data_IF_566283653789
#
_entry.id   IF_566283653789
#
_cell.length_a   1.000
_cell.length_b   1.000
_cell.length_c   1.000
_cell.angle_alpha   90.00
_cell.angle_beta   90.00
_cell.angle_gamma   90.00
#
_symmetry.space_group_name_H-M   'P 1'
#
loop_
_entity.id
_entity.type
_entity.pdbx_description
1 polymer ?
#
# COMPACT_ATOMS: atom_id res chain seq x y z
N UNK A 1 -16.95 3.92 80.30
CA UNK A 1 -16.98 4.04 78.80
C UNK A 1 -17.49 3.33 78.08
N UNK A 2 -18.53 2.59 77.58
CA UNK A 2 -19.33 1.35 77.64
C UNK A 2 -19.17 1.68 75.33
N UNK A 3 -19.48 0.32 75.60
CA UNK A 3 -18.96 0.03 73.89
C UNK A 3 -20.17 0.04 73.16
N UNK A 4 -20.02 0.05 71.86
CA UNK A 4 -21.15 -0.19 70.86
C UNK A 4 -20.60 -0.19 69.89
N UNK A 5 -20.46 -1.47 68.75
CA UNK A 5 -20.77 -2.10 68.07
C UNK A 5 -21.28 -1.75 66.92
N UNK A 6 -20.39 -2.73 65.37
CA UNK A 6 -21.25 -2.91 64.36
C UNK A 6 -21.31 -2.08 63.10
N UNK A 7 -20.77 -2.24 61.98
CA UNK A 7 -21.09 -2.93 60.86
C UNK A 7 -21.55 -1.56 60.14
N UNK A 8 -21.20 -1.48 59.03
CA UNK A 8 -21.23 -1.40 57.59
C UNK A 8 -20.36 -1.46 56.78
N UNK A 9 -19.24 -2.81 56.07
CA UNK A 9 -19.34 -2.73 54.75
C UNK A 9 -19.93 -1.30 54.04
N UNK A 10 -18.92 -1.05 53.12
CA UNK A 10 -19.24 -0.10 52.21
C UNK A 10 -17.89 0.76 51.61
N UNK A 11 -17.09 1.20 51.87
CA UNK A 11 -15.80 2.22 51.43
C UNK A 11 -14.61 1.31 51.06
N UNK A 12 -14.50 0.34 51.04
CA UNK A 12 -13.43 -0.62 50.39
C UNK A 12 -13.82 -0.30 48.64
N UNK A 13 -13.75 0.12 47.58
CA UNK A 13 -13.33 0.06 46.44
C UNK A 13 -14.43 1.55 45.57
N UNK A 14 -14.39 2.37 46.32
CA UNK A 14 -15.46 3.84 45.53
C UNK A 14 -14.84 5.12 45.70
N UNK A 15 -13.56 4.97 44.72
CA UNK A 15 -13.12 6.48 44.38
C UNK A 15 -11.89 6.58 43.66
N UNK A 16 -11.49 5.34 43.16
CA UNK A 16 -10.77 5.52 42.50
C UNK A 16 -10.66 4.80 40.58
N UNK A 17 -11.74 5.15 40.01
CA UNK A 17 -12.03 5.29 38.58
C UNK A 17 -12.42 6.75 38.08
N UNK A 18 -11.30 7.67 37.65
CA UNK A 18 -11.46 9.16 37.19
C UNK A 18 -10.77 9.15 35.71
N UNK A 19 -11.15 9.15 34.67
CA UNK A 19 -10.47 10.03 33.05
C UNK A 19 -8.70 8.99 33.22
N UNK A 20 -9.29 7.46 32.66
CA UNK A 20 -8.55 6.79 31.88
C UNK A 20 -9.05 7.66 30.16
N UNK A 21 -8.58 8.62 29.89
CA UNK A 21 -8.82 9.07 28.63
C UNK A 21 -8.67 8.38 27.05
N UNK A 22 -9.85 8.21 26.92
CA UNK A 22 -10.28 7.49 25.47
C UNK A 22 -9.07 7.76 24.42
N UNK A 23 -8.29 7.37 24.44
CA UNK A 23 -7.42 7.73 23.14
C UNK A 23 -8.13 7.19 22.11
N UNK A 24 -8.74 7.69 21.46
CA UNK A 24 -9.81 7.59 19.98
C UNK A 24 -9.03 7.02 19.23
N UNK A 25 -9.49 5.57 18.88
CA UNK A 25 -8.51 5.03 17.56
C UNK A 25 -8.55 5.38 16.72
N UNK A 26 -8.79 6.19 16.42
CA UNK A 26 -8.88 7.43 15.10
C UNK A 26 -7.99 7.08 14.24
N UNK A 27 -7.23 5.55 14.26
CA UNK A 27 -5.37 5.65 13.34
C UNK A 27 -6.25 3.96 12.37
N UNK A 28 -7.23 4.16 11.93
CA UNK A 28 -7.47 3.09 11.59
C UNK A 28 -7.79 2.90 9.73
N UNK A 29 -7.90 4.22 9.07
CA UNK A 29 -8.20 4.31 7.26
C UNK A 29 -7.19 5.15 7.26
N UNK A 30 -6.03 6.37 7.47
CA UNK A 30 -5.70 7.46 6.88
C UNK A 30 -4.09 6.35 6.94
N UNK A 31 -3.94 5.82 7.65
CA UNK A 31 -2.10 4.98 7.87
C UNK A 31 -2.24 3.70 6.47
N UNK A 32 -3.00 2.86 6.35
CA UNK A 32 -3.23 1.63 5.57
C UNK A 32 -3.55 2.20 3.80
N UNK A 33 -3.75 3.29 3.75
CA UNK A 33 -4.21 3.90 2.39
C UNK A 33 -2.81 4.10 2.12
N UNK A 34 -1.88 5.16 2.72
CA UNK A 34 -0.62 6.01 2.75
C UNK A 34 0.38 4.68 2.33
N UNK A 35 0.08 3.67 3.08
CA UNK A 35 1.24 2.76 3.50
C UNK A 35 0.84 1.87 1.77
N UNK A 36 -0.32 1.83 1.72
CA UNK A 36 -0.63 0.74 0.02
C UNK A 36 -0.05 1.74 -1.28
N UNK A 37 0.03 3.01 -1.37
CA UNK A 37 0.61 4.00 -1.87
C UNK A 37 2.11 3.69 -1.60
N UNK A 38 3.00 3.53 -0.57
CA UNK A 38 4.16 3.71 -1.07
C UNK A 38 4.11 2.14 -1.59
N UNK A 39 3.53 1.50 -0.87
CA UNK A 39 4.19 0.09 -1.53
C UNK A 39 4.03 -0.22 -2.90
N UNK A 40 2.57 0.44 -3.62
CA UNK A 40 2.11 0.22 -5.16
C UNK A 40 3.74 1.20 -5.65
N UNK A 41 4.06 2.10 -5.34
CA UNK A 41 5.52 3.32 -5.49
C UNK A 41 6.39 2.01 -5.52
N UNK A 42 6.86 1.44 -4.62
CA UNK A 42 8.56 0.54 -4.57
C UNK A 42 8.24 -0.86 -5.24
N UNK A 43 6.75 -0.93 -5.71
CA UNK A 43 6.74 -2.06 -6.76
C UNK A 43 6.59 -1.84 -8.06
N UNK A 44 6.22 -0.86 -8.66
CA UNK A 44 6.67 -0.13 -9.69
C UNK A 44 7.98 0.27 -9.93
N UNK A 45 8.66 0.53 -8.87
CA UNK A 45 10.47 1.06 -9.37
C UNK A 45 10.82 -0.72 -9.62
N UNK A 46 10.75 -1.43 -8.82
CA UNK A 46 11.30 -2.98 -8.88
C UNK A 46 10.92 -3.07 -10.26
N UNK A 47 9.48 -3.36 -10.74
CA UNK A 47 9.35 -3.43 -12.49
C UNK A 47 10.06 -3.22 -13.34
N UNK A 48 10.11 -1.66 -13.21
CA UNK A 48 10.93 -0.89 -14.12
C UNK A 48 12.44 -1.30 -14.10
N UNK A 49 13.16 -1.59 -13.20
CA UNK A 49 14.14 -1.98 -13.16
C UNK A 49 14.65 -3.19 -13.71
N UNK A 50 13.26 -4.39 -13.76
CA UNK A 50 13.22 -5.41 -14.51
C UNK A 50 12.93 -5.26 -16.40
N UNK A 51 12.17 -4.35 -16.75
CA UNK A 51 11.88 -3.55 -17.22
C UNK A 51 13.10 -2.87 -18.58
N UNK A 52 13.82 -2.49 -17.82
CA UNK A 52 15.22 -1.82 -17.98
C UNK A 52 15.97 -2.84 -18.69
N UNK A 53 16.38 -4.22 -17.69
CA UNK A 53 17.08 -5.46 -18.04
C UNK A 53 16.78 -6.03 -19.37
N UNK A 54 15.58 -6.28 -19.48
CA UNK A 54 14.86 -6.74 -20.70
C UNK A 54 15.18 -5.83 -21.91
N UNK A 55 14.63 -4.67 -21.81
CA UNK A 55 14.78 -3.42 -22.98
C UNK A 55 16.78 -3.90 -23.35
N UNK A 56 17.49 -3.70 -22.54
CA UNK A 56 19.11 -3.67 -23.10
C UNK A 56 19.21 -5.13 -23.74
N UNK A 57 18.67 -6.29 -23.09
CA UNK A 57 18.79 -7.56 -23.67
C UNK A 57 18.58 -7.44 -25.48
N UNK A 58 16.97 -6.92 -25.31
CA UNK A 58 16.84 -6.36 -26.60
C UNK A 58 17.92 -5.36 -27.17
N UNK A 59 18.16 -4.94 -26.78
CA UNK A 59 19.10 -3.99 -27.85
C UNK A 59 20.25 -4.67 -27.95
N UNK A 60 20.90 -5.45 -27.53
CA UNK A 60 22.02 -6.72 -27.84
C UNK A 60 21.01 -7.81 -28.96
N UNK A 61 20.24 -7.80 -29.12
CA UNK A 61 19.67 -8.77 -29.98
C UNK A 61 19.51 -7.72 -31.74
N UNK A 62 19.10 -7.00 -31.37
CA UNK A 62 18.91 -5.67 -32.36
C UNK A 62 20.10 -5.35 -32.92
N UNK A 63 21.57 -5.21 -32.15
CA UNK A 63 22.50 -5.40 -32.52
C UNK A 63 22.69 -6.36 -33.82
N UNK A 64 22.71 -7.93 -33.63
CA UNK A 64 23.04 -8.96 -34.15
C UNK A 64 22.10 -9.01 -35.52
N UNK A 65 22.80 -9.27 -36.36
CA UNK A 65 22.71 -9.04 -37.92
C UNK A 65 21.96 -10.51 -37.94
N UNK A 66 21.93 -11.72 -37.05
CA UNK A 66 21.30 -12.90 -37.17
C UNK A 66 19.95 -13.22 -36.64
N UNK A 67 19.63 -11.58 -35.97
CA UNK A 67 18.20 -12.03 -35.28
C UNK A 67 17.32 -10.79 -36.41
N UNK A 68 16.18 -11.79 -36.19
CA UNK A 68 14.72 -11.23 -36.90
C UNK A 68 14.07 -10.12 -36.34
N UNK A 69 14.70 -9.06 -37.06
CA UNK A 69 13.97 -7.86 -36.51
C UNK A 69 12.53 -6.91 -36.32
N UNK A 70 11.69 -8.15 -37.19
CA UNK A 70 10.23 -7.74 -37.61
C UNK A 70 9.94 -8.88 -36.16
N UNK A 71 10.22 -10.13 -36.02
CA UNK A 71 9.50 -10.45 -34.45
C UNK A 71 10.20 -9.99 -33.05
N UNK A 72 11.47 -8.93 -33.18
CA UNK A 72 11.82 -8.74 -32.16
C UNK A 72 11.23 -7.17 -31.94
N UNK A 73 10.72 -6.53 -32.84
CA UNK A 73 9.72 -5.51 -32.75
C UNK A 73 8.42 -6.12 -32.12
N UNK A 74 7.98 -7.21 -32.25
CA UNK A 74 6.72 -7.51 -31.63
C UNK A 74 6.97 -8.03 -30.63
N UNK A 75 7.82 -8.77 -30.37
CA UNK A 75 8.61 -8.91 -28.92
C UNK A 75 8.58 -7.49 -28.09
N UNK A 76 9.41 -6.69 -28.34
CA UNK A 76 9.69 -5.55 -27.45
C UNK A 76 8.51 -4.62 -27.43
N UNK A 77 7.16 -4.58 -28.06
CA UNK A 77 5.86 -3.94 -27.90
C UNK A 77 4.89 -4.91 -27.20
N UNK A 78 5.11 -6.10 -26.99
CA UNK A 78 4.36 -7.02 -26.09
C UNK A 78 4.92 -6.72 -25.09
N UNK A 79 6.25 -7.02 -24.32
CA UNK A 79 6.79 -6.71 -23.24
C UNK A 79 6.57 -5.52 -22.44
N UNK A 80 6.74 -4.12 -23.28
CA UNK A 80 5.62 -2.65 -22.90
C UNK A 80 4.82 -2.83 -22.37
N UNK A 81 3.77 -3.50 -23.20
CA UNK A 81 2.57 -3.14 -22.97
C UNK A 81 2.22 -4.03 -22.17
N UNK A 82 2.88 -5.50 -21.46
CA UNK A 82 2.68 -6.17 -20.48
C UNK A 82 3.25 -5.53 -19.14
N UNK A 83 4.24 -4.77 -19.17
CA UNK A 83 4.59 -3.66 -18.16
C UNK A 83 3.63 -3.02 -17.80
N UNK A 84 3.01 -2.34 -18.53
CA UNK A 84 2.21 -1.18 -18.48
C UNK A 84 0.49 -1.60 -18.11
N UNK A 85 0.52 -3.16 -18.36
CA UNK A 85 -0.70 -3.72 -17.76
C UNK A 85 -0.54 -3.62 -15.89
N UNK A 86 0.75 -4.88 -16.05
CA UNK A 86 1.28 -4.48 -14.73
C UNK A 86 1.03 -3.34 -13.77
N UNK A 87 1.99 -2.66 -14.39
CA UNK A 87 1.81 -0.97 -13.49
C UNK A 87 0.30 -0.68 -13.39
N UNK A 88 -0.73 -1.13 -14.30
CA UNK A 88 -2.15 -0.90 -14.28
C UNK A 88 -2.89 -1.43 -12.83
N UNK A 89 -2.16 -3.01 -12.86
CA UNK A 89 -3.10 -3.47 -12.42
C UNK A 89 -2.63 -3.01 -10.35
N UNK A 90 -1.27 -2.48 -10.18
CA UNK A 90 -0.76 -2.00 -9.00
C UNK A 90 -1.61 -0.56 -8.82
N UNK A 91 -1.47 0.14 -9.75
CA UNK A 91 -2.34 1.51 -9.73
C UNK A 91 -3.81 1.43 -10.18
N UNK A 92 -4.19 1.39 -9.09
CA UNK A 92 -6.14 1.46 -9.71
C UNK A 92 -6.12 3.01 -10.16
N UNK A 93 -6.61 3.25 -11.22
CA UNK A 93 -6.77 4.79 -12.23
C UNK A 93 -8.36 4.58 -11.40
N UNK A 94 -8.79 5.68 -10.67
CA UNK A 94 -9.89 6.54 -10.71
C UNK A 94 -10.11 7.18 -11.66
N UNK A 95 -11.29 7.26 -12.22
CA UNK A 95 -11.48 8.15 -13.16
C UNK A 95 -11.75 9.40 -12.71
N UNK A 96 -11.20 10.17 -13.32
CA UNK A 96 -11.52 11.81 -12.97
C UNK A 96 -12.73 12.32 -12.84
N UNK A 97 -13.29 12.70 -11.91
CA UNK A 97 -14.57 13.84 -11.82
C UNK A 97 -14.30 14.82 -12.23
N UNK A 98 -15.06 14.60 -13.52
CA UNK A 98 -15.11 15.79 -14.48
C UNK A 98 -16.05 17.17 -13.87
N UNK A 99 -15.58 18.39 -14.37
CA UNK A 99 -16.98 19.31 -13.80
C UNK A 99 -17.97 19.34 -14.11
N UNK A 100 -18.76 18.77 -15.21
CA UNK A 100 -20.26 18.11 -15.62
C UNK A 100 -20.38 16.48 -14.85
N UNK A 101 -19.86 16.41 -13.85
CA UNK A 101 -20.80 15.00 -13.13
C UNK A 101 -21.28 15.41 -11.87
#
# INVERSE_FOLDING_TARGET
>A
MSADLSSSFGWIEYLFRSKGGSMSKRVTKTKSCRDREKLGVLRVKDHRKIEERILRLLDRYEASPETDKRWLDIGRSCIEQGFMAINRAVFEQKRAELPED
#
